data_IF_905024303135
#
_entry.id   IF_905024303135
#
_cell.length_a   1.000
_cell.length_b   1.000
_cell.length_c   1.000
_cell.angle_alpha   90.00
_cell.angle_beta   90.00
_cell.angle_gamma   90.00
#
_symmetry.space_group_name_H-M   'P 1'
#
loop_
_entity.id
_entity.type
_entity.pdbx_description
1 polymer ?
#
# COMPACT_ATOMS: atom_id res chain seq x y z
N UNK A 1 53.81 5.71 -23.07
CA UNK A 1 54.68 6.36 -22.29
C UNK A 1 55.96 6.78 -23.28
N UNK A 2 56.65 5.87 -23.54
CA UNK A 2 57.58 5.89 -24.71
C UNK A 2 57.91 7.18 -25.65
N UNK A 3 56.64 7.03 -26.21
CA UNK A 3 56.39 7.70 -27.66
C UNK A 3 56.01 9.26 -27.05
N UNK A 4 55.35 9.44 -25.96
CA UNK A 4 54.92 10.97 -24.99
C UNK A 4 55.98 11.49 -25.18
N UNK A 5 57.37 10.14 -24.14
CA UNK A 5 58.32 10.83 -23.49
C UNK A 5 59.19 11.43 -24.77
N UNK A 6 59.53 10.42 -25.97
CA UNK A 6 60.02 10.79 -27.57
C UNK A 6 60.01 11.94 -27.94
N UNK A 7 58.74 12.61 -27.96
CA UNK A 7 58.17 13.57 -28.69
C UNK A 7 57.02 14.26 -27.80
N UNK A 8 57.05 14.73 -26.87
CA UNK A 8 56.03 15.21 -25.92
C UNK A 8 55.08 16.68 -26.26
N UNK A 9 55.43 17.32 -27.49
CA UNK A 9 55.10 18.18 -28.15
C UNK A 9 54.16 17.87 -29.44
N UNK A 10 54.29 16.48 -29.51
CA UNK A 10 53.25 16.19 -31.00
C UNK A 10 51.60 16.37 -30.42
N UNK A 11 51.23 17.14 -31.70
CA UNK A 11 49.51 17.57 -31.87
C UNK A 11 48.94 15.86 -31.18
N UNK A 12 49.05 15.29 -31.86
CA UNK A 12 47.82 13.72 -31.53
C UNK A 12 47.78 13.56 -30.18
N UNK A 13 48.94 13.83 -29.04
CA UNK A 13 48.18 13.98 -27.89
C UNK A 13 46.94 14.87 -27.42
N UNK A 14 46.66 15.76 -27.74
CA UNK A 14 45.88 16.44 -27.66
C UNK A 14 44.44 15.81 -27.80
N UNK A 15 44.70 14.80 -28.54
CA UNK A 15 43.13 13.96 -28.78
C UNK A 15 42.70 12.79 -28.45
N UNK A 16 43.92 12.66 -27.20
CA UNK A 16 44.26 11.49 -26.43
C UNK A 16 44.25 11.84 -24.69
N UNK A 17 43.65 10.97 -24.15
CA UNK A 17 43.41 10.96 -22.49
C UNK A 17 45.18 10.35 -22.00
N UNK A 18 45.62 11.48 -20.87
CA UNK A 18 46.72 10.76 -20.91
C UNK A 18 46.91 10.75 -19.80
N UNK A 19 46.94 9.66 -19.03
CA UNK A 19 47.00 9.69 -17.14
C UNK A 19 47.34 8.56 -16.45
N UNK A 20 48.10 8.94 -15.29
CA UNK A 20 48.97 8.10 -14.66
C UNK A 20 48.02 6.94 -14.00
N UNK A 21 48.13 5.59 -14.31
CA UNK A 21 47.48 4.17 -13.59
C UNK A 21 48.65 3.56 -13.16
N UNK A 22 47.76 2.99 -11.34
CA UNK A 22 48.96 2.31 -10.86
C UNK A 22 48.39 0.84 -11.28
N UNK A 23 47.14 0.72 -11.70
CA UNK A 23 46.26 -0.70 -12.11
C UNK A 23 47.25 -1.56 -13.00
N UNK A 24 46.72 -3.10 -12.91
CA UNK A 24 46.81 -3.81 -14.05
C UNK A 24 46.13 -3.80 -15.44
N UNK A 25 46.57 -3.81 -16.78
CA UNK A 25 45.99 -3.55 -17.52
C UNK A 25 45.65 -4.59 -18.41
N UNK A 26 44.68 -5.10 -19.30
CA UNK A 26 44.43 -5.68 -20.38
C UNK A 26 45.28 -5.95 -21.26
N UNK A 27 45.66 -6.79 -21.64
CA UNK A 27 46.57 -6.41 -23.51
C UNK A 27 45.70 -6.61 -24.71
N UNK A 28 44.28 -6.55 -24.32
CA UNK A 28 43.69 -6.61 -25.55
C UNK A 28 42.25 -6.36 -24.87
N UNK A 29 41.17 -5.44 -25.52
CA UNK A 29 39.60 -5.20 -24.83
C UNK A 29 38.80 -6.11 -25.30
N UNK A 30 38.98 -7.28 -26.41
CA UNK A 30 38.67 -8.20 -26.48
C UNK A 30 38.52 -8.97 -25.32
N UNK A 31 39.75 -9.45 -24.18
CA UNK A 31 40.06 -10.05 -23.01
C UNK A 31 38.38 -9.78 -21.95
N UNK A 32 38.49 -8.77 -22.53
CA UNK A 32 36.96 -8.02 -21.07
C UNK A 32 35.58 -8.60 -21.91
N UNK A 33 35.64 -9.60 -22.69
CA UNK A 33 34.25 -10.05 -23.37
C UNK A 33 32.98 -9.26 -23.19
N UNK A 34 32.45 -9.24 -22.46
CA UNK A 34 31.52 -8.51 -21.70
C UNK A 34 31.44 -7.05 -20.84
N UNK A 35 31.03 -5.79 -21.07
CA UNK A 35 31.18 -4.71 -20.54
C UNK A 35 29.60 -4.55 -19.74
N UNK A 36 29.20 -4.61 -18.31
CA UNK A 36 27.45 -4.08 -17.78
C UNK A 36 28.27 -3.20 -17.06
N UNK A 37 27.45 -2.34 -17.09
CA UNK A 37 27.04 -1.07 -16.01
C UNK A 37 25.64 -1.66 -14.95
N UNK A 38 26.53 -1.85 -13.85
CA UNK A 38 25.35 -2.50 -12.91
C UNK A 38 24.85 -1.34 -11.75
N UNK A 39 25.52 0.05 -12.01
CA UNK A 39 25.09 1.03 -10.98
C UNK A 39 25.71 2.80 -11.26
N UNK A 40 24.66 3.38 -11.44
CA UNK A 40 25.57 4.83 -11.94
C UNK A 40 24.70 5.43 -10.01
N UNK A 41 25.25 6.23 -9.70
CA UNK A 41 25.25 6.97 -8.33
C UNK A 41 26.16 8.49 -8.19
N UNK A 42 24.83 9.29 -8.54
CA UNK A 42 25.12 10.53 -7.79
C UNK A 42 25.95 10.86 -5.88
N UNK A 43 27.61 11.01 -6.42
CA UNK A 43 28.39 11.49 -5.35
C UNK A 43 28.89 12.47 -4.41
N UNK A 44 28.41 13.59 -5.59
CA UNK A 44 28.02 15.17 -5.22
C UNK A 44 27.93 15.84 -6.34
N UNK A 45 27.71 17.02 -6.13
CA UNK A 45 27.28 17.96 -7.70
C UNK A 45 28.21 18.14 -8.67
N UNK A 46 27.59 17.13 -9.74
CA UNK A 46 28.31 17.47 -10.98
C UNK A 46 29.09 15.89 -10.81
N UNK A 47 29.45 15.14 -10.01
CA UNK A 47 30.27 14.03 -9.95
C UNK A 47 29.23 12.95 -9.72
N UNK A 48 29.58 11.56 -10.89
CA UNK A 48 29.06 10.94 -10.97
C UNK A 48 29.68 9.75 -10.56
N UNK A 49 29.58 8.56 -9.85
CA UNK A 49 30.10 6.95 -10.09
C UNK A 49 29.71 5.97 -11.24
N UNK A 50 30.19 5.30 -11.76
CA UNK A 50 29.52 4.15 -12.57
C UNK A 50 30.79 2.77 -11.45
N UNK A 51 29.59 1.97 -11.89
CA UNK A 51 30.35 0.91 -11.28
C UNK A 51 29.88 -0.24 -12.59
N UNK A 52 31.34 -0.68 -12.56
CA UNK A 52 31.00 -2.14 -14.00
C UNK A 52 31.35 -3.39 -13.96
N UNK A 53 31.08 -4.09 -14.87
CA UNK A 53 31.34 -5.51 -14.18
C UNK A 53 32.24 -6.12 -15.64
N UNK A 54 32.78 -7.17 -15.82
CA UNK A 54 33.41 -7.58 -17.06
C UNK A 54 33.58 -9.25 -17.10
N UNK A 55 33.62 -9.74 -17.86
CA UNK A 55 33.44 -11.18 -17.99
C UNK A 55 32.73 -11.99 -17.17
N UNK A 56 33.21 -12.92 -16.46
CA UNK A 56 31.98 -14.00 -15.81
C UNK A 56 31.14 -12.90 -15.16
N UNK A 57 31.24 -12.52 -14.38
CA UNK A 57 30.50 -11.24 -13.64
C UNK A 57 29.70 -10.51 -13.99
N UNK A 58 29.63 -10.04 -15.49
CA UNK A 58 29.01 -9.41 -16.69
C UNK A 58 27.83 -10.62 -17.00
N UNK A 59 28.23 -11.90 -17.33
CA UNK A 59 27.64 -12.67 -17.99
C UNK A 59 26.60 -13.17 -16.74
N UNK A 60 26.73 -13.54 -15.56
CA UNK A 60 26.34 -13.31 -14.26
C UNK A 60 25.24 -12.77 -13.84
N UNK A 61 25.63 -11.56 -14.31
CA UNK A 61 24.31 -10.16 -14.55
C UNK A 61 23.29 -10.46 -15.68
N UNK A 62 23.71 -10.38 -17.03
CA UNK A 62 23.13 -10.45 -17.72
C UNK A 62 22.26 -11.89 -17.64
N UNK A 63 22.74 -13.09 -17.26
CA UNK A 63 21.78 -14.38 -17.04
C UNK A 63 20.91 -13.96 -15.88
N UNK A 64 21.05 -13.20 -14.77
CA UNK A 64 20.40 -12.47 -14.01
C UNK A 64 19.03 -11.94 -14.31
N UNK A 65 19.48 -10.80 -15.16
CA UNK A 65 18.43 -9.82 -15.64
C UNK A 65 17.71 -10.78 -16.68
N UNK A 66 18.29 -11.65 -17.60
CA UNK A 66 16.95 -12.42 -18.09
C UNK A 66 16.06 -13.71 -17.11
N UNK A 67 16.68 -13.84 -16.31
CA UNK A 67 15.63 -14.66 -14.90
C UNK A 67 14.49 -13.68 -14.63
N UNK A 68 15.11 -12.43 -14.33
CA UNK A 68 13.82 -11.09 -14.27
C UNK A 68 12.98 -11.18 -15.28
N UNK A 69 13.63 -10.79 -16.67
CA UNK A 69 12.68 -11.08 -17.37
C UNK A 69 11.34 -11.89 -18.00
N UNK A 70 11.88 -13.51 -17.14
CA UNK A 70 11.17 -14.42 -17.55
C UNK A 70 9.84 -13.79 -16.65
N UNK A 71 10.27 -13.92 -15.19
CA UNK A 71 8.86 -13.55 -13.96
C UNK A 71 8.15 -12.27 -14.04
N UNK A 72 8.76 -11.49 -14.87
CA UNK A 72 8.15 -10.70 -15.42
C UNK A 72 6.62 -11.03 -16.46
N UNK A 73 7.43 -11.67 -17.50
CA UNK A 73 6.44 -12.44 -18.50
C UNK A 73 5.67 -13.05 -17.54
N UNK A 74 5.37 -13.58 -16.85
CA UNK A 74 4.85 -14.89 -16.20
C UNK A 74 4.17 -14.09 -15.62
N UNK A 75 3.98 -12.89 -14.89
CA UNK A 75 3.61 -12.28 -13.62
C UNK A 75 2.45 -11.27 -15.06
N UNK A 76 3.29 -11.09 -15.68
CA UNK A 76 2.08 -10.13 -17.18
C UNK A 76 1.00 -10.69 -17.58
N UNK A 77 0.71 -12.63 -17.77
CA UNK A 77 0.19 -13.80 -17.72
C UNK A 77 -0.87 -14.08 -16.69
N UNK A 78 -0.48 -13.61 -15.62
CA UNK A 78 -1.66 -14.08 -14.30
C UNK A 78 -2.63 -13.02 -14.54
N UNK A 79 -3.78 -13.46 -14.11
CA UNK A 79 -5.07 -12.66 -13.64
C UNK A 79 -4.51 -11.64 -12.34
N UNK A 80 -5.26 -10.72 -12.39
CA UNK A 80 -5.14 -9.77 -11.36
C UNK A 80 -5.96 -10.15 -10.20
N UNK A 81 -4.59 -10.06 -9.08
CA UNK A 81 -5.56 -11.24 -7.80
C UNK A 81 -4.31 -10.90 -6.69
N UNK A 82 -4.66 -10.87 -5.32
CA UNK A 82 -3.83 -11.01 -4.06
C UNK A 82 -2.16 -11.40 -4.31
N UNK A 83 -2.47 -12.64 -5.15
CA UNK A 83 -1.12 -13.47 -5.12
C UNK A 83 -0.33 -12.34 -6.17
N UNK A 84 -0.92 -12.60 -7.38
CA UNK A 84 -0.14 -11.44 -8.34
C UNK A 84 0.30 -9.81 -7.39
N UNK A 85 -0.43 -9.67 -6.81
CA UNK A 85 0.00 -7.97 -5.50
C UNK A 85 1.28 -8.39 -5.06
N UNK A 86 1.28 -9.91 -4.24
CA UNK A 86 2.47 -10.12 -3.49
C UNK A 86 3.41 -10.81 -4.04
N UNK A 87 3.75 -11.12 -5.49
CA UNK A 87 4.71 -11.27 -6.48
C UNK A 87 4.95 -10.30 -6.80
N UNK A 88 4.26 -9.20 -7.30
CA UNK A 88 4.85 -7.88 -7.53
C UNK A 88 5.62 -7.15 -6.69
N UNK A 89 5.64 -7.65 -5.33
CA UNK A 89 6.06 -6.71 -4.38
C UNK A 89 7.45 -7.57 -3.69
N UNK A 90 7.49 -8.50 -4.09
CA UNK A 90 8.47 -9.69 -3.98
C UNK A 90 9.61 -8.92 -4.52
N UNK A 91 8.91 -9.06 -6.33
CA UNK A 91 9.57 -8.53 -7.55
C UNK A 91 10.24 -7.27 -7.67
N UNK A 92 9.78 -6.29 -6.83
CA UNK A 92 10.46 -4.99 -6.67
C UNK A 92 11.35 -4.82 -5.77
N UNK A 93 11.18 -6.06 -4.64
CA UNK A 93 12.49 -5.83 -3.57
C UNK A 93 14.05 -7.05 -4.42
N UNK A 94 13.73 -7.57 -5.24
CA UNK A 94 14.89 -8.90 -5.80
C UNK A 94 15.30 -7.61 -6.91
N UNK A 95 14.86 -6.84 -7.47
CA UNK A 95 14.76 -6.35 -8.71
C UNK A 95 15.83 -5.02 -8.12
N UNK A 96 15.29 -4.48 -6.87
CA UNK A 96 16.34 -3.49 -6.84
C UNK A 96 17.59 -3.76 -5.89
N UNK A 97 17.42 -5.19 -5.57
CA UNK A 97 18.95 -6.09 -4.87
C UNK A 97 19.71 -6.45 -6.26
N UNK A 98 19.34 -7.14 -6.96
CA UNK A 98 20.01 -7.15 -8.60
C UNK A 98 20.96 -6.72 -8.60
N UNK A 99 21.91 -7.10 -8.71
CA UNK A 99 23.44 -6.56 -9.52
C UNK A 99 23.58 -6.92 -11.32
N UNK A 100 22.08 -6.15 -11.70
CA UNK A 100 22.01 -6.13 -13.08
C UNK A 100 22.21 -5.15 -13.75
N UNK A 101 22.32 -5.11 -14.94
CA UNK A 101 22.27 -3.92 -16.06
C UNK A 101 21.53 -2.62 -15.44
N UNK A 102 21.64 -1.35 -15.53
CA UNK A 102 21.01 -0.03 -15.50
C UNK A 102 19.99 -0.30 -16.08
N UNK A 103 20.24 -0.81 -17.51
CA UNK A 103 19.36 -0.50 -18.83
C UNK A 103 18.24 -1.49 -18.53
N UNK A 104 19.09 -2.86 -18.36
CA UNK A 104 17.91 -3.95 -17.64
C UNK A 104 17.13 -3.44 -16.80
N UNK A 105 17.19 -2.84 -15.62
CA UNK A 105 16.77 -2.71 -14.61
C UNK A 105 15.41 -1.44 -15.01
N UNK A 106 16.10 -0.44 -15.83
CA UNK A 106 14.94 0.25 -16.47
C UNK A 106 13.88 -0.58 -17.45
N UNK A 107 14.39 -1.35 -18.07
CA UNK A 107 13.46 -1.90 -18.73
C UNK A 107 12.56 -2.70 -17.79
N UNK A 108 12.99 -3.54 -16.97
CA UNK A 108 12.07 -4.20 -16.11
C UNK A 108 11.31 -3.34 -14.81
N UNK A 109 11.52 -2.08 -14.75
CA UNK A 109 10.85 -1.20 -14.37
C UNK A 109 9.34 -1.11 -15.08
N UNK A 110 9.59 -0.60 -16.50
CA UNK A 110 8.94 -0.60 -17.39
C UNK A 110 8.11 -1.17 -17.22
N UNK A 111 8.18 -2.56 -18.03
CA UNK A 111 7.37 -4.02 -17.92
C UNK A 111 6.51 -4.40 -16.86
N UNK A 112 6.92 -3.90 -16.07
CA UNK A 112 6.43 -4.14 -14.25
C UNK A 112 5.21 -3.12 -14.11
N UNK A 113 5.54 -2.13 -14.99
CA UNK A 113 4.58 -0.70 -14.66
C UNK A 113 3.38 -1.42 -15.33
N UNK A 114 3.16 -2.42 -16.67
CA UNK A 114 1.71 -3.19 -16.93
C UNK A 114 1.28 -3.52 -15.98
N UNK A 115 1.85 -4.38 -15.14
CA UNK A 115 1.22 -5.35 -14.09
C UNK A 115 0.59 -5.00 -13.24
N UNK A 116 1.64 -3.53 -12.74
CA UNK A 116 1.03 -2.41 -11.51
C UNK A 116 -0.20 -2.15 -12.21
N UNK A 117 -0.51 -1.38 -13.05
CA UNK A 117 -1.48 -0.72 -14.03
C UNK A 117 -2.90 -1.49 -13.42
N UNK A 118 -2.68 -2.97 -14.23
CA UNK A 118 -3.74 -4.14 -13.88
C UNK A 118 -3.97 -4.44 -12.34
N UNK A 119 -3.11 -4.09 -11.67
CA UNK A 119 -3.40 -4.67 -10.19
C UNK A 119 -4.26 -3.75 -10.21
N UNK A 120 -3.53 -2.12 -10.41
CA UNK A 120 -4.70 -0.76 -9.98
C UNK A 120 -6.04 -0.91 -10.13
N UNK A 121 -6.34 -1.46 -11.34
CA UNK A 121 -7.71 -1.67 -12.00
C UNK A 121 -8.30 -2.25 -11.54
N UNK A 122 -8.04 -3.76 -10.73
CA UNK A 122 -8.21 -4.60 -9.93
C UNK A 122 -8.71 -4.04 -8.63
N UNK A 123 -7.59 -3.74 -7.92
CA UNK A 123 -7.68 -3.13 -6.73
C UNK A 123 -9.16 -2.33 -6.46
N UNK A 124 -9.60 -1.33 -7.41
CA UNK A 124 -10.17 -0.35 -7.28
C UNK A 124 -11.39 -1.23 -7.46
N UNK A 125 -11.39 -2.06 -8.52
CA UNK A 125 -12.92 -3.18 -8.69
C UNK A 125 -13.62 -3.67 -7.46
N UNK A 126 -12.42 -4.29 -6.72
CA UNK A 126 -12.42 -5.00 -5.62
C UNK A 126 -12.97 -3.87 -4.43
N UNK A 127 -12.35 -2.65 -4.70
CA UNK A 127 -12.51 -1.96 -3.27
C UNK A 127 -14.43 -1.57 -3.66
N UNK A 128 -14.41 -1.17 -5.01
CA UNK A 128 -15.97 -0.83 -5.71
C UNK A 128 -16.79 -1.57 -4.85
N UNK A 129 -16.94 -3.05 -5.27
CA UNK A 129 -17.51 -4.24 -4.57
C UNK A 129 -17.50 -4.17 -3.60
N UNK A 130 -16.92 -4.01 -2.27
CA UNK A 130 -16.91 -3.91 -1.18
C UNK A 130 -17.53 -2.37 -0.70
N UNK A 131 -17.49 -1.46 -1.26
CA UNK A 131 -18.48 -0.38 -0.95
C UNK A 131 -19.45 -0.22 -1.27
N UNK A 132 -19.89 -1.16 -2.27
CA UNK A 132 -21.65 -1.38 -2.71
C UNK A 132 -22.01 -2.17 -1.78
N UNK A 133 -21.49 -3.49 -1.51
CA UNK A 133 -22.01 -4.53 -0.55
C UNK A 133 -22.34 -3.77 0.83
N UNK A 134 -20.75 -2.75 1.59
CA UNK A 134 -21.36 -1.83 2.38
C UNK A 134 -22.43 -1.42 2.92
N UNK A 135 -22.75 -0.20 1.73
CA UNK A 135 -23.67 0.74 1.80
C UNK A 135 -24.87 0.01 1.44
N UNK A 136 -25.04 -1.26 0.87
CA UNK A 136 -26.74 -1.85 0.82
C UNK A 136 -26.70 -2.44 1.88
N UNK A 137 -26.27 -2.95 2.69
CA UNK A 137 -26.05 -3.91 3.81
C UNK A 137 -26.44 -2.74 5.02
N UNK A 138 -25.93 -1.71 5.07
CA UNK A 138 -26.25 -0.71 5.83
C UNK A 138 -27.53 -0.13 5.67
N UNK A 139 -28.23 0.40 4.45
CA UNK A 139 -29.29 0.76 3.73
C UNK A 139 -30.42 -0.24 4.47
N UNK A 140 -30.25 -1.64 3.85
CA UNK A 140 -31.26 -2.41 4.68
C UNK A 140 -31.68 -2.78 6.30
N UNK A 141 -30.80 -2.65 6.65
CA UNK A 141 -30.37 -2.56 8.58
C UNK A 141 -30.73 -1.60 8.88
N UNK A 142 -30.96 -0.53 8.23
CA UNK A 142 -31.52 1.12 8.57
C UNK A 142 -32.81 0.82 8.11
N UNK A 143 -33.71 0.53 7.01
CA UNK A 143 -34.75 0.42 6.92
C UNK A 143 -35.59 -0.21 8.15
N UNK A 144 -34.62 -1.20 7.95
CA UNK A 144 -35.43 -2.71 8.52
C UNK A 144 -35.67 -1.74 10.27
N UNK A 145 -34.83 -1.43 10.58
CA UNK A 145 -34.83 -1.13 11.93
C UNK A 145 -35.59 0.59 11.96
N UNK A 146 -35.77 0.93 11.41
CA UNK A 146 -36.78 2.27 10.53
C UNK A 146 -38.72 1.47 11.01
N UNK A 147 -38.40 0.36 10.09
CA UNK A 147 -39.99 -0.41 10.21
C UNK A 147 -40.62 -0.95 11.30
N UNK A 148 -39.05 -1.35 12.05
CA UNK A 148 -39.52 -1.96 13.96
C UNK A 148 -39.63 -1.09 14.44
N UNK A 149 -39.49 0.32 14.10
CA UNK A 149 -39.16 1.37 15.19
C UNK A 149 -38.15 1.89 16.32
N UNK A 150 -37.34 1.11 15.55
CA UNK A 150 -35.80 1.29 16.23
C UNK A 150 -35.00 2.31 16.62
N UNK A 151 -34.85 3.25 17.27
CA UNK A 151 -34.16 4.63 16.79
C UNK A 151 -32.43 4.06 17.56
N UNK A 152 -32.11 3.57 17.39
CA UNK A 152 -30.55 3.12 17.98
C UNK A 152 -30.53 1.91 17.36
N UNK A 153 -29.29 1.54 16.47
CA UNK A 153 -28.73 0.19 15.42
C UNK A 153 -27.56 0.27 15.37
N UNK A 154 -27.01 -0.96 15.79
CA UNK A 154 -25.69 -1.65 15.90
C UNK A 154 -25.92 -2.00 14.51
N UNK A 155 -24.91 -1.79 13.85
CA UNK A 155 -24.55 -2.65 12.15
C UNK A 155 -23.12 -3.47 12.34
N UNK A 156 -23.04 -4.27 11.98
CA UNK A 156 -22.32 -4.78 10.97
C UNK A 156 -21.57 -5.61 9.95
N UNK A 157 -20.45 -4.64 9.43
CA UNK A 157 -20.51 -4.99 8.43
C UNK A 157 -18.87 -5.37 8.12
N UNK A 158 -18.19 -6.53 8.07
CA UNK A 158 -16.72 -6.90 7.95
C UNK A 158 -15.94 -6.64 6.68
N UNK A 159 -14.68 -6.19 6.96
CA UNK A 159 -13.85 -6.11 6.06
C UNK A 159 -13.74 -4.37 5.26
N UNK A 160 -14.59 -3.58 6.44
CA UNK A 160 -14.70 -2.06 5.99
C UNK A 160 -13.80 -1.52 6.85
N UNK A 161 -12.88 -0.71 6.46
CA UNK A 161 -12.14 0.36 6.42
C UNK A 161 -12.54 1.95 7.29
N UNK A 162 -11.90 3.07 7.43
CA UNK A 162 -12.43 4.51 7.87
C UNK A 162 -12.59 5.70 6.46
N UNK A 163 -12.42 4.65 5.29
CA UNK A 163 -12.60 5.37 4.34
C UNK A 163 -14.19 4.85 3.32
N UNK A 164 -14.33 3.32 3.27
CA UNK A 164 -15.49 2.66 3.68
C UNK A 164 -16.90 3.48 4.34
N UNK A 165 -16.12 3.11 5.94
CA UNK A 165 -17.39 3.93 6.81
C UNK A 165 -18.02 5.09 6.95
N UNK A 166 -16.78 6.08 6.40
CA UNK A 166 -17.46 7.18 5.82
C UNK A 166 -18.47 7.62 4.87
N UNK A 167 -18.27 6.77 3.56
CA UNK A 167 -19.40 7.02 2.71
C UNK A 167 -20.49 6.24 3.15
N UNK A 168 -20.70 4.79 4.43
CA UNK A 168 -21.57 4.17 4.78
C UNK A 168 -22.36 5.41 5.66
N UNK A 169 -21.56 6.00 6.68
CA UNK A 169 -22.33 7.09 7.31
C UNK A 169 -22.76 8.58 6.51
N UNK A 170 -22.23 8.55 5.58
CA UNK A 170 -22.61 9.57 4.38
C UNK A 170 -24.19 8.99 4.00
N UNK A 171 -24.28 8.28 3.56
CA UNK A 171 -25.37 7.40 2.64
C UNK A 171 -26.51 7.31 3.78
N UNK A 172 -26.20 6.86 5.54
CA UNK A 172 -27.17 6.63 6.50
C UNK A 172 -27.82 8.08 6.69
N UNK A 173 -26.80 9.06 6.96
CA UNK A 173 -27.38 10.20 7.15
C UNK A 173 -28.27 11.25 5.92
N UNK A 174 -27.90 10.76 4.59
CA UNK A 174 -29.04 11.53 3.91
C UNK A 174 -30.34 10.63 4.11
N UNK A 175 -30.56 9.61 3.59
CA UNK A 175 -31.66 7.88 3.64
C UNK A 175 -32.45 8.28 5.13
N UNK A 176 -31.35 7.71 5.96
CA UNK A 176 -32.45 7.59 7.33
C UNK A 176 -31.94 8.95 8.85
N UNK A 177 -31.96 9.93 8.05
CA UNK A 177 -31.72 11.17 9.36
C UNK A 177 -32.12 11.22 10.83
N UNK A 178 -33.29 10.67 11.09
CA UNK A 178 -33.74 10.41 12.41
C UNK A 178 -33.01 9.45 13.19
N UNK A 179 -32.49 8.30 12.55
CA UNK A 179 -31.66 7.20 13.39
C UNK A 179 -30.23 7.56 13.82
N UNK A 180 -30.03 6.39 14.77
CA UNK A 180 -28.67 6.84 15.06
C UNK A 180 -27.83 5.47 15.14
N UNK A 181 -26.77 5.21 14.16
CA UNK A 181 -25.83 3.97 13.96
C UNK A 181 -24.75 3.72 14.82
N UNK A 182 -24.40 2.81 15.15
CA UNK A 182 -23.03 1.85 15.38
C UNK A 182 -22.45 1.07 14.44
N UNK A 183 -21.57 1.88 13.53
CA UNK A 183 -21.80 0.49 12.00
C UNK A 183 -19.90 0.36 13.31
N UNK A 184 -19.76 -1.41 13.13
CA UNK A 184 -18.28 -1.67 13.25
C UNK A 184 -18.56 -2.75 12.41
N UNK A 185 -17.02 -2.87 12.27
CA UNK A 185 -16.63 -3.91 11.29
C UNK A 185 -14.99 -4.47 11.88
N UNK A 186 -15.35 -5.52 11.50
CA UNK A 186 -13.99 -6.46 11.97
C UNK A 186 -12.66 -6.11 10.85
N UNK A 187 -11.86 -6.79 11.17
CA UNK A 187 -10.40 -6.37 10.14
C UNK A 187 -10.55 -7.88 9.40
N UNK A 188 -9.54 -8.67 8.81
CA UNK A 188 -9.68 -9.78 8.11
C UNK A 188 -8.62 -10.31 9.31
N UNK A 189 -8.07 -10.18 9.70
CA UNK A 189 -7.49 -10.94 10.78
C UNK A 189 -8.21 -10.93 11.73
N UNK A 190 -9.60 -10.68 12.14
CA UNK A 190 -10.15 -10.84 13.30
C UNK A 190 -9.74 -10.16 15.51
N UNK A 191 -8.86 -9.26 14.91
CA UNK A 191 -7.87 -8.78 15.82
C UNK A 191 -8.18 -7.28 15.89
N UNK A 192 -8.86 -6.42 15.22
CA UNK A 192 -9.37 -5.46 15.39
C UNK A 192 -10.54 -5.14 14.55
N UNK A 193 -11.69 -4.60 16.38
CA UNK A 193 -13.10 -3.76 15.94
C UNK A 193 -12.59 -2.23 15.36
N UNK A 194 -12.93 -2.03 13.88
CA UNK A 194 -13.35 -0.62 13.58
C UNK A 194 -14.66 -0.16 13.93
N UNK A 195 -15.16 0.92 14.64
CA UNK A 195 -15.89 1.86 15.43
C UNK A 195 -16.24 3.06 14.82
N UNK A 196 -17.55 2.70 14.27
CA UNK A 196 -18.03 4.35 13.40
C UNK A 196 -19.23 4.64 13.78
N UNK A 197 -19.55 4.99 14.79
CA UNK A 197 -21.32 5.94 15.49
C UNK A 197 -21.32 6.99 14.95
N UNK A 198 -22.94 6.95 14.37
CA UNK A 198 -23.08 8.05 13.66
C UNK A 198 -24.66 8.83 14.56
N UNK A 199 -24.73 9.71 14.84
CA UNK A 199 -25.80 10.40 15.77
C UNK A 199 -26.67 11.36 14.65
N UNK A 200 -27.84 10.84 15.09
CA UNK A 200 -28.79 12.02 14.40
C UNK A 200 -28.68 13.26 14.97
N UNK A 201 -29.15 14.39 15.08
CA UNK A 201 -29.29 15.97 15.47
C UNK A 201 -30.30 15.63 16.58
N UNK A 202 -31.13 15.29 16.49
CA UNK A 202 -32.51 14.59 17.26
C UNK A 202 -31.91 13.71 18.46
N UNK A 203 -30.63 12.57 18.60
CA UNK A 203 -30.54 12.51 19.72
C UNK A 203 -29.35 12.82 20.40
N UNK A 204 -27.94 13.57 19.38
CA UNK A 204 -27.97 14.50 20.14
C UNK A 204 -27.71 15.71 21.05
N UNK A 205 -29.13 16.25 20.76
CA UNK A 205 -29.63 16.62 21.49
C UNK A 205 -30.62 16.29 22.83
N UNK A 206 -30.94 15.10 22.78
CA UNK A 206 -30.99 14.11 23.91
C UNK A 206 -30.05 13.23 24.81
N UNK A 207 -28.89 14.01 24.14
CA UNK A 207 -27.57 13.32 25.13
C UNK A 207 -26.87 12.58 24.85
N UNK A 208 -27.26 12.05 23.57
CA UNK A 208 -26.31 10.96 23.00
C UNK A 208 -25.45 11.45 22.15
N UNK A 209 -23.69 11.03 22.42
CA UNK A 209 -22.49 11.65 21.65
C UNK A 209 -21.78 10.32 20.66
N UNK A 210 -21.45 10.43 19.81
CA UNK A 210 -20.78 9.77 18.76
C UNK A 210 -19.69 9.32 19.55
N UNK A 211 -18.88 11.08 20.43
CA UNK A 211 -17.69 10.62 20.98
C UNK A 211 -17.66 9.55 21.92
N UNK A 212 -18.58 9.87 22.83
CA UNK A 212 -19.10 9.75 24.24
C UNK A 212 -19.61 8.04 24.04
N UNK A 213 -20.20 7.80 22.87
CA UNK A 213 -20.59 6.37 22.50
C UNK A 213 -19.53 5.21 22.37
N UNK A 214 -17.90 5.93 21.88
CA UNK A 214 -16.59 5.28 21.41
C UNK A 214 -16.15 5.26 22.88
N UNK A 215 -16.11 5.98 23.64
CA UNK A 215 -15.76 5.51 25.10
C UNK A 215 -15.77 4.84 26.37
N UNK A 216 -17.46 4.68 25.75
CA UNK A 216 -17.78 3.60 26.68
C UNK A 216 -17.75 2.07 25.73
N UNK A 217 -17.78 2.32 24.78
CA UNK A 217 -17.15 0.74 23.81
C UNK A 217 -15.79 0.80 24.62
N UNK A 218 -14.60 1.61 24.53
CA UNK A 218 -13.40 1.28 25.02
C UNK A 218 -13.37 1.13 25.96
N UNK A 219 -13.84 1.29 27.04
CA UNK A 219 -14.97 1.06 28.68
C UNK A 219 -14.35 -0.47 28.39
N UNK A 220 -15.87 -0.94 27.74
CA UNK A 220 -16.39 -2.42 27.94
C UNK A 220 -15.26 -3.33 27.50
N UNK A 221 -14.28 -3.00 26.42
CA UNK A 221 -13.39 -3.99 25.75
C UNK A 221 -12.28 -3.73 26.49
N UNK A 222 -11.61 -2.82 27.86
CA UNK A 222 -10.60 -2.74 27.57
C UNK A 222 -9.75 -2.18 27.68
N UNK A 223 -9.97 -1.20 26.32
CA UNK A 223 -9.10 -0.23 25.50
C UNK A 223 -9.55 -0.19 24.06
N UNK A 224 -9.26 0.76 23.73
CA UNK A 224 -9.08 1.66 22.33
C UNK A 224 -9.30 2.95 22.27
N UNK A 225 -8.91 3.17 21.03
CA UNK A 225 -8.83 4.64 20.51
C UNK A 225 -9.39 4.82 19.57
N UNK A 226 -9.79 6.43 19.88
CA UNK A 226 -10.48 6.96 18.72
C UNK A 226 -10.86 8.42 19.16
N UNK A 227 -11.51 9.64 18.31
CA UNK A 227 -11.63 10.75 18.37
C UNK A 227 -12.95 10.76 17.18
N UNK A 228 -13.60 12.52 17.78
CA UNK A 228 -14.78 13.13 16.88
C UNK A 228 -15.74 13.62 17.39
N UNK A 229 -16.68 14.18 16.88
CA UNK A 229 -17.82 15.43 17.73
C UNK A 229 -19.25 14.30 18.24
N UNK A 230 -19.85 15.42 18.45
CA UNK A 230 -21.11 14.23 18.76
C UNK A 230 -21.87 13.56 17.99
N UNK A 231 -21.83 14.52 16.42
CA UNK A 231 -22.90 13.65 15.63
C UNK A 231 -21.96 12.46 14.92
N UNK A 232 -20.28 12.31 14.54
CA UNK A 232 -19.99 11.50 14.36
C UNK A 232 -18.59 11.48 14.83
N UNK A 233 -17.89 9.90 15.23
CA UNK A 233 -16.97 9.26 15.31
C UNK A 233 -15.90 8.22 15.23
N UNK A 234 -14.96 8.41 14.95
CA UNK A 234 -14.36 6.94 14.70
C UNK A 234 -13.09 6.60 15.68
N UNK A 235 -13.03 4.74 15.60
CA UNK A 235 -11.96 4.85 16.82
C UNK A 235 -11.96 3.00 16.36
N UNK A 236 -10.95 2.51 16.95
CA UNK A 236 -10.78 0.96 16.97
C UNK A 236 -10.45 0.59 18.18
N UNK A 237 -10.95 -0.70 18.43
CA UNK A 237 -11.08 -1.83 19.31
C UNK A 237 -9.72 -3.01 19.18
N UNK A 238 -8.88 -3.04 20.10
CA UNK A 238 -8.31 -4.18 20.04
C UNK A 238 -9.23 -5.38 20.83
N UNK A 239 -9.26 -7.02 20.34
CA UNK A 239 -9.43 -7.86 20.99
C UNK A 239 -10.00 -8.94 20.19
N UNK A 240 -10.54 -9.76 20.48
CA UNK A 240 -11.09 -11.09 20.19
C UNK A 240 -12.48 -11.23 19.60
N UNK A 241 -13.46 -12.03 18.76
CA UNK A 241 -14.50 -11.93 18.69
C UNK A 241 -15.80 -12.05 19.81
N UNK A 242 -15.20 -12.67 21.20
CA UNK A 242 -16.07 -12.56 22.08
C UNK A 242 -15.95 -10.83 22.79
N UNK A 243 -14.59 -10.11 22.97
CA UNK A 243 -14.53 -8.50 22.94
C UNK A 243 -15.57 -7.96 22.12
N UNK A 244 -15.51 -8.01 20.69
CA UNK A 244 -16.36 -8.11 20.36
C UNK A 244 -17.92 -7.71 20.42
N UNK A 245 -18.21 -8.95 20.53
CA UNK A 245 -19.59 -9.31 20.59
C UNK A 245 -20.19 -8.44 22.13
N UNK A 246 -19.32 -8.21 22.76
CA UNK A 246 -19.62 -7.94 23.93
C UNK A 246 -19.55 -6.39 24.00
N UNK A 247 -18.99 -5.63 22.91
CA UNK A 247 -19.09 -4.32 22.83
C UNK A 247 -19.96 -3.63 21.75
N UNK A 248 -20.73 -4.88 20.74
CA UNK A 248 -22.00 -4.47 20.17
C UNK A 248 -23.10 -4.32 20.76
N UNK A 249 -23.26 -5.54 22.02
CA UNK A 249 -24.32 -5.38 23.16
C UNK A 249 -24.32 -4.08 23.74
N UNK A 250 -23.13 -4.10 24.18
CA UNK A 250 -22.88 -2.59 25.41
C UNK A 250 -23.06 -1.34 24.29
N UNK A 251 -22.79 -1.19 23.09
CA UNK A 251 -23.15 0.19 22.49
C UNK A 251 -24.72 0.37 21.89
N UNK A 252 -25.37 -1.18 21.80
CA UNK A 252 -27.27 -0.62 21.52
C UNK A 252 -27.38 -0.32 22.50
N UNK A 253 -27.54 -1.15 23.70
CA UNK A 253 -27.62 -0.70 25.23
C UNK A 253 -27.29 1.22 25.89
N UNK A 254 -25.85 0.93 25.52
CA UNK A 254 -25.84 2.56 25.86
C UNK A 254 -26.41 3.51 24.94
N UNK A 255 -26.70 3.21 23.80
CA UNK A 255 -27.56 4.38 22.86
C UNK A 255 -28.80 4.03 23.26
N UNK A 256 -29.46 3.01 23.95
CA UNK A 256 -30.98 3.11 24.39
C UNK A 256 -31.33 3.79 24.90
N UNK A 257 -29.95 3.71 26.23
CA UNK A 257 -30.51 4.88 27.80
C UNK A 257 -30.21 6.04 27.37
N UNK A 258 -29.89 6.59 26.45
CA UNK A 258 -29.70 8.28 25.88
C UNK A 258 -30.65 8.99 25.19
N UNK A 259 -31.97 7.91 24.86
CA UNK A 259 -32.66 8.69 23.79
C UNK A 259 -34.08 7.86 24.46
#
# INVERSE_FOLDING_TARGET
>A
IQQLLADPKNAKWGTSSIEFCGGTHLSNTQEAELLVIIEETGIAKGIRRITAVTRTAAKTAKAAADALKARVQEMDAMEANKELNEAVKIFNGDLDRAPISVVDKNSLRAALQKVSDKLRVWQKAVLATRVNEALAVADATALAAKDAGTAVTVIEINGVDGAIAKKVQEKLKKGHADGSFYLCSTDDAGEKLGVYPLVSPVHVKAGLSAKDWNANSFTVAGGGKGGGKADSAVGAIPGDRATFDKVKVAAKAYGDSKI
#
